data_IF_783252497535
#
_entry.id   IF_783252497535
#
_cell.length_a   1.000
_cell.length_b   1.000
_cell.length_c   1.000
_cell.angle_alpha   90.00
_cell.angle_beta   90.00
_cell.angle_gamma   90.00
#
_symmetry.space_group_name_H-M   'P 1'
#
loop_
_entity.id
_entity.type
_entity.pdbx_description
1 polymer ?
#
# COMPACT_ATOMS: atom_id res chain seq x y z
N UNK A 1 24.26 -15.29 -18.50
CA UNK A 1 25.03 -15.32 -17.22
C UNK A 1 24.63 -16.31 -16.07
N UNK A 2 25.19 -16.84 -15.31
CA UNK A 2 24.35 -17.78 -14.24
C UNK A 2 23.37 -16.37 -13.43
N UNK A 3 21.95 -17.04 -12.95
CA UNK A 3 21.24 -16.45 -12.19
C UNK A 3 21.87 -16.48 -11.06
N UNK A 4 21.73 -14.45 -10.67
CA UNK A 4 22.76 -14.09 -9.14
C UNK A 4 21.63 -14.60 -7.92
N UNK A 5 20.09 -14.49 -8.48
CA UNK A 5 19.14 -14.62 -7.58
C UNK A 5 19.63 -16.28 -6.84
N UNK A 6 19.56 -17.02 -8.04
CA UNK A 6 18.88 -18.23 -7.67
C UNK A 6 20.10 -19.42 -7.90
N UNK A 7 21.34 -19.34 -8.50
CA UNK A 7 22.35 -19.65 -8.34
C UNK A 7 22.62 -20.90 -9.40
N UNK A 8 21.62 -21.39 -9.41
CA UNK A 8 21.29 -23.21 -10.01
C UNK A 8 20.63 -22.40 -11.40
N UNK A 9 19.96 -21.22 -11.72
CA UNK A 9 19.75 -21.29 -13.09
C UNK A 9 20.31 -20.28 -14.19
N UNK A 10 20.25 -20.46 -15.62
CA UNK A 10 21.08 -19.57 -16.12
C UNK A 10 20.35 -18.47 -16.94
N UNK A 11 20.70 -17.03 -16.92
CA UNK A 11 19.97 -16.22 -17.68
C UNK A 11 20.07 -15.98 -19.31
N UNK A 12 18.65 -16.12 -19.72
CA UNK A 12 18.73 -15.77 -21.46
C UNK A 12 18.25 -14.72 -21.58
N UNK A 13 18.66 -13.80 -22.60
CA UNK A 13 17.62 -12.77 -23.35
C UNK A 13 16.45 -13.39 -23.35
N UNK A 14 15.59 -12.25 -22.94
CA UNK A 14 14.54 -11.89 -22.93
C UNK A 14 13.67 -10.50 -22.54
N UNK A 15 12.65 -10.92 -22.47
CA UNK A 15 11.76 -9.58 -21.89
C UNK A 15 11.23 -9.97 -20.66
N UNK A 16 11.45 -8.91 -19.54
CA UNK A 16 10.53 -9.20 -18.05
C UNK A 16 10.15 -8.17 -18.18
N UNK A 17 8.68 -8.35 -17.21
CA UNK A 17 7.66 -7.57 -16.58
C UNK A 17 8.06 -7.00 -15.85
N UNK A 18 8.32 -5.58 -15.41
CA UNK A 18 8.80 -4.88 -13.79
C UNK A 18 7.42 -3.95 -13.49
N UNK A 19 7.25 -4.45 -12.17
CA UNK A 19 6.37 -3.98 -11.76
C UNK A 19 6.45 -2.35 -11.35
N UNK A 20 5.91 -1.25 -11.43
CA UNK A 20 6.18 -0.20 -11.05
C UNK A 20 5.25 0.72 -9.97
N UNK A 21 5.13 0.54 -8.60
CA UNK A 21 4.12 1.05 -7.69
C UNK A 21 4.32 2.76 -7.15
N UNK A 22 3.65 3.71 -8.59
CA UNK A 22 3.83 5.06 -8.18
C UNK A 22 3.34 5.26 -6.64
N UNK A 23 2.84 4.84 -6.55
CA UNK A 23 2.06 5.20 -4.84
C UNK A 23 1.53 3.92 -3.82
N UNK A 24 2.00 4.53 -2.09
CA UNK A 24 1.26 3.68 -1.19
C UNK A 24 1.15 4.52 -0.11
N UNK A 25 -0.19 4.15 0.23
CA UNK A 25 -0.84 5.00 1.34
C UNK A 25 -0.99 3.79 2.05
N UNK A 26 -0.30 4.64 3.47
CA UNK A 26 -0.24 3.63 4.69
C UNK A 26 -1.27 4.29 6.02
N UNK A 27 -1.15 2.96 6.53
CA UNK A 27 -2.51 3.36 7.89
C UNK A 27 -3.76 3.73 6.99
N UNK A 28 -4.39 3.20 5.89
CA UNK A 28 -5.47 3.41 5.87
C UNK A 28 -6.47 1.97 6.57
N UNK A 29 -7.64 3.30 7.51
CA UNK A 29 -8.46 2.62 8.23
C UNK A 29 -9.15 1.17 6.93
N UNK A 30 -9.10 0.12 7.68
CA UNK A 30 -9.67 -1.09 6.94
C UNK A 30 -10.21 -1.87 8.25
N UNK A 31 -11.70 -2.73 7.62
CA UNK A 31 -11.10 -4.02 8.71
C UNK A 31 -10.34 -5.04 7.82
N UNK A 32 -10.15 -5.37 8.93
CA UNK A 32 -8.58 -7.09 9.03
C UNK A 32 -9.95 -8.39 8.73
N UNK A 33 -9.60 -9.17 8.08
CA UNK A 33 -10.16 -10.41 8.58
C UNK A 33 -8.99 -11.34 9.15
N UNK A 34 -9.30 -11.62 10.65
CA UNK A 34 -8.56 -12.23 11.35
C UNK A 34 -8.06 -13.60 11.35
N UNK A 35 -8.42 -14.15 10.16
CA UNK A 35 -7.61 -15.32 9.39
C UNK A 35 -6.75 -15.60 8.31
N UNK A 36 -7.16 -14.75 7.38
CA UNK A 36 -6.35 -14.66 6.04
C UNK A 36 -5.58 -12.81 6.03
N UNK A 37 -6.09 -12.32 7.14
CA UNK A 37 -5.66 -11.11 6.50
C UNK A 37 -5.70 -10.21 5.45
N UNK A 38 -6.82 -10.19 4.68
CA UNK A 38 -8.10 -9.43 3.62
C UNK A 38 -7.87 -8.50 4.10
N UNK A 39 -8.07 -7.02 3.76
CA UNK A 39 -8.43 -5.90 4.27
C UNK A 39 -9.92 -5.53 3.29
N UNK A 40 -11.07 -5.18 4.48
CA UNK A 40 -12.07 -4.27 3.94
C UNK A 40 -12.16 -2.86 3.80
N UNK A 41 -12.54 -1.87 3.06
CA UNK A 41 -12.50 -0.48 2.95
C UNK A 41 -13.96 -0.07 2.96
N UNK A 42 -14.69 0.88 4.00
CA UNK A 42 -15.39 1.10 3.47
C UNK A 42 -15.62 2.42 2.79
N UNK A 43 -16.48 2.71 1.96
CA UNK A 43 -17.03 3.02 0.77
C UNK A 43 -16.28 4.66 1.20
N UNK A 44 -16.24 5.09 1.97
CA UNK A 44 -15.76 6.90 2.82
C UNK A 44 -13.99 6.51 2.95
N UNK A 45 -13.69 5.64 3.14
CA UNK A 45 -12.45 5.22 3.22
C UNK A 45 -11.89 5.08 1.50
N UNK A 46 -12.85 4.16 0.92
CA UNK A 46 -12.16 3.62 -0.78
C UNK A 46 -12.24 5.50 -1.54
N UNK A 47 -13.15 6.08 -0.98
CA UNK A 47 -13.50 7.46 -1.53
C UNK A 47 -12.11 8.60 -1.09
N UNK A 48 -11.47 8.34 0.07
CA UNK A 48 -10.40 9.25 -0.09
C UNK A 48 -8.80 8.39 -0.45
N UNK A 49 -9.06 7.48 -0.71
CA UNK A 49 -8.01 6.33 -0.95
C UNK A 49 -7.91 6.70 -2.42
N UNK A 50 -8.65 7.09 -3.03
CA UNK A 50 -8.99 7.63 -5.04
C UNK A 50 -8.23 8.74 -4.44
N UNK A 51 -9.25 9.62 -4.49
CA UNK A 51 -8.57 11.29 -4.30
C UNK A 51 -7.02 11.65 -4.00
N UNK A 52 -6.41 10.69 -3.42
CA UNK A 52 -5.21 10.69 -2.43
C UNK A 52 -4.76 10.12 -3.32
N UNK A 53 -4.97 9.38 -3.84
CA UNK A 53 -4.04 8.53 -5.57
C UNK A 53 -4.12 9.53 -6.68
N UNK A 54 -5.29 10.45 -6.77
CA UNK A 54 -5.35 11.03 -7.91
C UNK A 54 -4.08 12.31 -7.97
N UNK A 55 -4.27 12.82 -6.55
CA UNK A 55 -3.45 13.98 -6.50
C UNK A 55 -2.16 14.25 -6.58
N UNK A 56 -1.78 12.63 -6.09
CA UNK A 56 -0.15 12.09 -6.11
C UNK A 56 0.59 12.11 -7.70
N UNK A 57 -0.84 11.44 -8.71
CA UNK A 57 -0.37 10.98 -9.56
C UNK A 57 0.10 12.85 -10.47
N UNK A 58 -0.71 13.54 -10.55
CA UNK A 58 -0.81 14.65 -10.92
C UNK A 58 0.38 15.82 -10.74
N UNK A 59 1.16 15.24 -9.26
CA UNK A 59 2.07 16.40 -8.80
C UNK A 59 3.35 15.90 -9.63
N UNK A 60 3.65 14.70 -10.45
CA UNK A 60 5.25 14.52 -11.53
C UNK A 60 5.83 13.89 -9.98
N UNK A 61 5.01 13.61 -9.36
CA UNK A 61 6.26 12.56 -7.92
C UNK A 61 6.86 11.27 -8.03
N UNK A 62 8.02 11.13 -8.21
CA UNK A 62 8.60 9.69 -8.83
C UNK A 62 8.00 8.85 -7.63
N UNK A 63 7.95 9.35 -6.14
CA UNK A 63 7.03 8.65 -4.65
C UNK A 63 6.77 9.72 -3.93
N UNK A 64 5.52 9.69 -3.41
CA UNK A 64 4.69 10.50 -2.42
C UNK A 64 4.04 9.39 -1.48
N UNK A 65 4.78 9.81 0.32
CA UNK A 65 4.23 8.60 1.21
C UNK A 65 3.30 9.70 1.90
N UNK A 66 2.20 9.49 1.64
CA UNK A 66 0.86 9.93 1.89
C UNK A 66 0.39 9.22 3.38
N UNK A 67 0.67 10.27 4.67
CA UNK A 67 0.43 9.65 6.15
C UNK A 67 -0.91 10.03 6.40
N UNK A 68 -1.62 9.35 6.54
CA UNK A 68 -2.94 9.58 6.76
C UNK A 68 -3.13 10.10 8.38
N UNK A 69 -3.54 11.37 8.71
CA UNK A 69 -3.65 11.46 10.12
C UNK A 69 -5.22 11.58 10.44
N UNK A 70 -5.03 11.06 11.63
CA UNK A 70 -6.41 10.65 12.26
C UNK A 70 -6.60 11.97 13.47
N UNK A 71 -7.62 12.71 13.04
CA UNK A 71 -8.15 13.71 13.98
C UNK A 71 -9.32 12.99 15.02
N UNK A 72 -9.15 12.79 15.96
CA UNK A 72 -10.38 13.11 16.88
C UNK A 72 -11.01 11.39 16.99
N UNK A 73 -10.85 10.67 17.54
CA UNK A 73 -11.69 9.47 17.93
C UNK A 73 -12.18 9.86 19.41
N UNK A 74 -13.45 10.21 19.47
CA UNK A 74 -14.20 10.40 20.84
C UNK A 74 -14.71 9.21 21.33
N UNK A 75 -14.10 8.26 22.07
CA UNK A 75 -14.84 7.04 22.70
C UNK A 75 -13.61 5.93 23.29
N UNK A 76 -13.64 5.72 24.46
CA UNK A 76 -13.48 5.17 25.66
C UNK A 76 -12.56 3.70 25.44
N UNK A 77 -11.36 2.95 25.83
CA UNK A 77 -11.18 3.47 27.67
C UNK A 77 -10.07 2.64 28.26
N UNK A 78 -9.21 3.09 28.60
CA UNK A 78 -8.17 2.66 29.70
C UNK A 78 -8.69 1.78 30.62
N UNK A 79 -8.21 0.05 29.98
CA UNK A 79 -8.03 -0.84 30.70
C UNK A 79 -7.53 -1.95 29.49
N UNK A 80 -6.36 -2.55 30.29
CA UNK A 80 -5.86 -3.46 29.82
C UNK A 80 -4.40 -3.78 28.89
N UNK A 81 -3.55 -4.14 30.11
CA UNK A 81 -2.37 -4.44 30.20
C UNK A 81 -1.64 -4.13 28.57
#
# INVERSE_FOLDING_TARGET
MKCVICHHGETKPGLATVTLKRIVLKKVPAEICHNCGEYYLSDAVTEQVLEKAELTMNNGTELEILRYAVYGFPGKSNTDL
#
